data_IF_106164531347
#
_entry.id   IF_106164531347
#
_cell.length_a   1.000
_cell.length_b   1.000
_cell.length_c   1.000
_cell.angle_alpha   90.00
_cell.angle_beta   90.00
_cell.angle_gamma   90.00
#
_symmetry.space_group_name_H-M   'P 1'
#
loop_
_entity.id
_entity.type
_entity.pdbx_description
1 polymer ?
#
# COMPACT_ATOMS: atom_id res chain seq x y z
N UNK A 1 2.86 -1.47 -11.82
CA UNK A 1 1.25 -1.25 -13.00
C UNK A 1 1.07 -0.22 -13.54
N UNK A 2 0.82 0.65 -13.16
CA UNK A 2 0.26 2.03 -13.23
C UNK A 2 1.15 3.18 -12.59
N UNK A 3 1.11 4.42 -12.96
CA UNK A 3 1.41 5.63 -12.45
C UNK A 3 1.19 6.75 -13.03
N UNK A 4 1.77 7.91 -12.95
CA UNK A 4 1.13 8.99 -13.01
C UNK A 4 2.23 10.01 -12.70
N UNK A 5 2.68 11.32 -13.45
CA UNK A 5 3.79 12.18 -13.14
C UNK A 5 3.40 13.03 -12.18
N UNK A 6 4.15 14.25 -11.24
CA UNK A 6 3.43 15.45 -10.61
C UNK A 6 2.94 16.61 -11.30
N UNK A 7 3.26 16.37 -12.21
CA UNK A 7 3.06 17.64 -13.32
C UNK A 7 1.31 16.98 -13.98
N UNK A 8 0.72 16.06 -14.36
CA UNK A 8 -0.36 16.00 -14.51
C UNK A 8 -1.35 17.23 -13.61
N UNK A 9 -2.35 17.35 -14.08
CA UNK A 9 -3.64 18.24 -13.97
C UNK A 9 -4.37 17.23 -12.43
N UNK A 10 -4.55 16.23 -13.25
CA UNK A 10 -5.38 15.17 -12.18
C UNK A 10 -4.32 14.16 -11.61
N UNK A 11 -3.84 14.22 -10.52
CA UNK A 11 -3.11 13.62 -9.84
C UNK A 11 -3.75 11.73 -9.33
N UNK A 12 -4.76 11.62 -9.91
CA UNK A 12 -6.04 10.34 -9.67
C UNK A 12 -6.20 9.71 -11.06
N UNK A 13 -6.14 10.32 -12.21
CA UNK A 13 -5.85 9.79 -13.13
C UNK A 13 -4.61 8.94 -13.60
N UNK A 14 -4.49 7.90 -13.36
CA UNK A 14 -2.86 6.70 -12.99
C UNK A 14 -3.31 6.21 -14.69
N UNK A 15 -1.71 6.42 -15.27
CA UNK A 15 -2.09 5.60 -16.57
C UNK A 15 -1.61 4.47 -15.88
N UNK A 16 -1.80 2.97 -17.08
CA UNK A 16 -1.59 1.90 -17.14
C UNK A 16 -0.08 2.11 -17.84
N UNK A 17 1.11 1.23 -17.14
CA UNK A 17 2.41 1.85 -18.23
C UNK A 17 2.96 1.10 -18.32
N UNK A 18 2.23 -0.92 -17.82
CA UNK A 18 3.38 -1.72 -18.25
C UNK A 18 2.06 -3.05 -17.92
N UNK A 19 2.07 -4.32 -19.06
CA UNK A 19 0.99 -5.81 -18.17
C UNK A 19 1.70 -6.51 -17.86
N UNK A 20 1.14 -7.24 -17.49
CA UNK A 20 1.51 -8.70 -16.52
C UNK A 20 2.73 -9.46 -17.91
N UNK A 21 2.71 -9.31 -18.58
CA UNK A 21 3.79 -10.18 -19.07
C UNK A 21 4.95 -9.61 -19.91
N UNK A 22 5.11 -8.28 -19.67
CA UNK A 22 6.41 -7.16 -20.30
C UNK A 22 6.88 -6.87 -18.44
N UNK A 23 6.01 -7.04 -16.69
CA UNK A 23 6.57 -7.46 -15.88
C UNK A 23 7.40 -8.62 -15.61
N UNK A 24 6.91 -9.77 -16.08
CA UNK A 24 7.43 -11.13 -15.91
C UNK A 24 8.73 -11.02 -16.39
N UNK A 25 9.08 -9.92 -17.45
CA UNK A 25 10.84 -10.34 -18.36
C UNK A 25 11.40 -9.74 -17.06
N UNK A 26 11.04 -8.82 -15.62
CA UNK A 26 11.84 -8.14 -14.76
C UNK A 26 12.02 -9.87 -13.48
N UNK A 27 11.50 -10.43 -13.50
CA UNK A 27 11.25 -11.25 -12.47
C UNK A 27 10.70 -10.98 -11.69
N UNK A 28 10.00 -10.22 -11.36
CA UNK A 28 8.70 -9.54 -9.88
C UNK A 28 8.51 -10.58 -8.95
N UNK A 29 8.69 -10.43 -7.75
CA UNK A 29 8.47 -11.07 -6.42
C UNK A 29 6.25 -10.62 -6.29
N UNK A 30 6.51 -9.74 -6.67
CA UNK A 30 4.81 -9.10 -7.09
C UNK A 30 4.70 -8.18 -7.93
N UNK A 31 3.12 -7.94 -8.29
CA UNK A 31 2.89 -6.62 -8.88
C UNK A 31 2.02 -5.69 -8.42
N UNK A 32 2.40 -4.80 -8.53
CA UNK A 32 1.51 -3.69 -7.83
C UNK A 32 0.67 -2.43 -8.58
N UNK A 33 -0.12 -2.10 -8.18
CA UNK A 33 -1.15 -1.71 -8.76
C UNK A 33 -1.62 -0.64 -7.85
N UNK A 34 -2.29 1.27 -7.95
CA UNK A 34 -2.47 1.62 -7.41
C UNK A 34 -4.00 2.30 -7.77
N UNK A 35 -5.07 2.24 -6.93
CA UNK A 35 -6.23 3.18 -7.06
C UNK A 35 -6.98 4.00 -5.77
N UNK A 36 -7.98 4.80 -6.01
CA UNK A 36 -8.34 6.00 -5.28
C UNK A 36 -9.94 5.42 -5.57
N UNK A 37 -10.44 4.66 -4.23
CA UNK A 37 -11.66 5.27 -3.92
C UNK A 37 -12.85 5.93 -3.54
N UNK A 38 -14.14 6.49 -4.35
CA UNK A 38 -14.69 7.55 -3.86
C UNK A 38 -14.62 8.55 -5.02
N UNK A 39 -13.46 8.31 -6.07
CA UNK A 39 -12.97 9.57 -7.21
C UNK A 39 -13.61 9.28 -8.63
N UNK A 40 -13.48 10.53 -9.32
CA UNK A 40 -14.20 10.35 -10.79
C UNK A 40 -14.02 8.94 -11.62
N UNK A 41 -12.81 8.35 -11.29
CA UNK A 41 -12.26 7.03 -11.89
C UNK A 41 -12.36 6.16 -11.34
N UNK A 42 -12.81 5.89 -10.30
CA UNK A 42 -13.04 4.71 -9.38
C UNK A 42 -13.07 3.37 -10.06
N UNK A 43 -14.20 3.95 -11.76
CA UNK A 43 -14.56 2.64 -12.21
C UNK A 43 -13.73 1.68 -13.08
N UNK A 44 -13.26 2.17 -13.84
CA UNK A 44 -12.40 2.21 -14.85
C UNK A 44 -11.55 1.35 -13.90
N UNK A 45 -10.82 2.35 -12.67
CA UNK A 45 -9.54 1.58 -11.83
C UNK A 45 -9.81 0.37 -11.36
N UNK A 46 -11.19 -0.01 -11.03
CA UNK A 46 -11.82 -1.60 -10.30
C UNK A 46 -11.62 -2.42 -12.00
N UNK A 47 -11.89 -2.04 -12.84
CA UNK A 47 -12.20 -2.88 -13.79
C UNK A 47 -10.46 -2.84 -14.57
N UNK A 48 -9.81 -2.39 -14.37
CA UNK A 48 -8.42 -2.66 -14.58
C UNK A 48 -7.54 -3.47 -13.52
N UNK A 49 -7.77 -3.00 -12.24
CA UNK A 49 -7.50 -4.28 -10.69
C UNK A 49 -7.33 -5.20 -11.19
N UNK A 50 -9.16 -5.93 -11.30
CA UNK A 50 -9.94 -6.87 -11.41
C UNK A 50 -9.08 -7.76 -12.51
N UNK A 51 -8.72 -7.33 -13.41
CA UNK A 51 -8.48 -7.94 -14.77
C UNK A 51 -6.73 -8.23 -14.71
N UNK A 52 -5.87 -6.99 -13.68
CA UNK A 52 -4.82 -7.22 -13.46
C UNK A 52 -4.62 -8.94 -12.24
N UNK A 53 -5.62 -8.75 -11.46
CA UNK A 53 -5.51 -9.84 -10.11
C UNK A 53 -5.70 -10.88 -10.99
N UNK A 54 -6.75 -11.60 -11.81
CA UNK A 54 -6.88 -12.56 -13.15
C UNK A 54 -5.43 -13.20 -13.75
N UNK A 55 -4.90 -11.97 -13.82
CA UNK A 55 -4.10 -12.10 -14.92
C UNK A 55 -2.54 -12.72 -13.76
N UNK A 56 -2.30 -11.89 -12.89
CA UNK A 56 -1.49 -12.40 -11.72
C UNK A 56 -1.56 -13.82 -11.87
N UNK A 57 -3.35 -14.02 -10.61
CA UNK A 57 -3.39 -15.04 -10.54
C UNK A 57 -3.05 -17.00 -11.95
N UNK A 58 -3.10 -16.60 -12.58
CA UNK A 58 -2.78 -16.83 -14.54
C UNK A 58 -1.32 -17.47 -14.79
N UNK A 59 -0.57 -16.20 -13.83
CA UNK A 59 1.05 -16.37 -14.00
C UNK A 59 1.61 -16.53 -12.73
N UNK A 60 0.95 -17.18 -11.55
CA UNK A 60 1.38 -17.26 -10.37
C UNK A 60 2.15 -16.34 -9.70
N UNK A 61 1.68 -15.09 -9.75
CA UNK A 61 2.91 -13.52 -9.38
C UNK A 61 1.55 -13.18 -8.64
N UNK A 62 1.80 -12.52 -6.98
CA UNK A 62 1.33 -12.14 -6.37
C UNK A 62 0.48 -10.64 -6.81
N UNK A 63 -0.45 -10.35 -6.56
CA UNK A 63 -0.86 -8.69 -6.50
C UNK A 63 -0.77 -7.77 -5.34
N UNK A 64 -0.20 -6.49 -5.07
CA UNK A 64 -0.74 -5.81 -4.13
C UNK A 64 -1.31 -4.44 -4.46
N UNK A 65 -2.07 -4.71 -3.98
CA UNK A 65 -3.59 -3.43 -4.28
C UNK A 65 -2.96 -2.41 -3.59
N UNK A 66 -2.68 -1.20 -3.97
CA UNK A 66 -2.39 -0.07 -3.57
C UNK A 66 -4.12 0.48 -3.09
N UNK A 67 -4.22 0.65 -2.40
CA UNK A 67 -6.12 1.12 -2.16
C UNK A 67 -6.20 1.96 -1.08
N UNK A 68 -6.70 3.63 -1.51
CA UNK A 68 -6.76 4.90 -0.56
C UNK A 68 -8.22 5.23 -0.89
N UNK A 69 -8.67 6.00 -0.32
CA UNK A 69 -9.60 6.45 -0.46
C UNK A 69 -9.09 7.87 -1.46
N UNK A 70 -9.74 8.68 -1.74
CA UNK A 70 -9.79 9.92 -2.76
C UNK A 70 -9.19 11.03 -1.98
N UNK A 71 -8.59 11.67 -2.53
CA UNK A 71 -7.68 12.80 -1.48
C UNK A 71 -6.63 12.37 -0.91
N UNK A 72 -6.24 11.16 -1.08
CA UNK A 72 -6.05 10.49 0.13
C UNK A 72 -6.87 10.56 1.81
N UNK A 73 -7.66 10.75 1.21
CA UNK A 73 -8.59 11.02 2.69
C UNK A 73 -8.29 10.16 4.27
N UNK A 74 -8.53 10.60 4.84
CA UNK A 74 -7.42 9.77 6.40
C UNK A 74 -8.86 9.35 7.29
N UNK A 75 -9.92 9.22 6.53
CA UNK A 75 -11.23 8.85 7.35
C UNK A 75 -11.34 7.32 7.45
N UNK A 76 -11.31 6.48 9.27
CA UNK A 76 -11.35 5.40 9.47
C UNK A 76 -12.28 4.41 8.89
N UNK A 77 -13.79 5.26 8.29
CA UNK A 77 -14.71 4.11 7.67
C UNK A 77 -14.49 4.02 6.01
N UNK A 78 -13.28 5.55 5.38
CA UNK A 78 -12.99 5.04 4.23
C UNK A 78 -12.09 3.99 4.05
N UNK A 79 -11.27 4.20 4.83
CA UNK A 79 -9.73 3.26 5.16
C UNK A 79 -10.39 1.74 4.68
N UNK A 80 -11.21 1.39 6.23
CA UNK A 80 -11.98 0.31 6.17
C UNK A 80 -12.08 0.15 5.09
N UNK A 81 -13.04 0.61 4.21
CA UNK A 81 -13.55 0.13 3.34
C UNK A 81 -12.71 -0.66 2.48
N UNK A 82 -11.38 0.69 2.08
CA UNK A 82 -10.67 0.41 1.20
C UNK A 82 -9.77 -1.10 1.75
N UNK A 83 -9.69 -1.90 2.84
CA UNK A 83 -9.27 -2.88 3.17
C UNK A 83 -10.69 -3.89 2.88
N UNK A 84 -11.60 -3.51 3.11
CA UNK A 84 -12.66 -4.60 3.14
C UNK A 84 -12.44 -4.80 1.37
N UNK A 85 -12.26 -3.38 0.43
CA UNK A 85 -12.40 -3.99 -0.84
C UNK A 85 -11.34 -4.86 -1.41
N UNK A 86 -10.03 -4.37 -0.88
CA UNK A 86 -9.22 -5.37 -1.67
C UNK A 86 -8.97 -6.26 -1.45
N UNK A 87 -9.74 -7.02 0.30
CA UNK A 87 -10.27 -8.20 0.35
C UNK A 87 -10.88 -9.33 -0.56
N UNK A 88 -12.16 -8.58 -1.07
CA UNK A 88 -12.79 -8.76 -2.09
C UNK A 88 -12.68 -8.84 -3.28
N UNK A 89 -11.56 -8.25 -3.99
CA UNK A 89 -11.22 -8.02 -5.57
C UNK A 89 -10.34 -9.18 -5.25
N UNK A 90 -9.92 -10.33 -4.75
CA UNK A 90 -8.93 -10.99 -4.44
C UNK A 90 -7.38 -10.97 -4.70
N UNK A 91 -7.11 -9.20 -4.05
CA UNK A 91 -5.83 -9.14 -4.27
C UNK A 91 -5.22 -9.58 -3.01
N UNK A 92 -3.76 -10.24 -3.19
CA UNK A 92 -2.43 -11.31 -2.20
C UNK A 92 -2.38 -10.35 -0.63
N UNK A 93 -1.96 -9.12 -1.27
CA UNK A 93 -1.76 -7.87 -0.17
C UNK A 93 -2.25 -6.56 -0.43
N UNK A 94 -3.02 -6.55 0.67
CA UNK A 94 -3.55 -4.93 1.06
C UNK A 94 -2.43 -3.97 1.61
N UNK A 95 -2.14 -2.74 0.34
CA UNK A 95 -1.59 -1.41 1.47
C UNK A 95 -2.59 -0.64 1.09
N UNK A 96 -2.75 0.34 2.27
CA UNK A 96 -3.44 1.04 2.56
C UNK A 96 -2.61 2.58 3.79
N UNK A 97 -3.36 3.02 4.42
CA UNK A 97 -3.43 4.00 5.14
C UNK A 97 -3.49 3.59 6.42
N UNK A 98 -2.54 3.73 7.39
CA UNK A 98 -3.03 3.58 9.07
C UNK A 98 -3.78 4.75 9.07
N UNK A 99 -4.84 3.68 10.63
CA UNK A 99 -5.93 4.63 11.06
C UNK A 99 -5.75 4.05 12.81
N UNK A 100 -6.10 5.01 13.45
CA UNK A 100 -6.25 4.76 15.16
C UNK A 100 -7.35 3.65 15.29
N UNK A 101 -7.58 2.49 15.77
CA UNK A 101 -8.44 1.51 15.39
C UNK A 101 -8.94 0.64 14.68
N UNK A 102 -7.68 0.34 13.56
CA UNK A 102 -7.82 -0.32 12.79
C UNK A 102 -7.67 -1.84 13.18
N UNK A 103 -7.21 -2.01 14.32
CA UNK A 103 -6.95 -3.75 14.50
C UNK A 103 -8.04 -4.56 14.38
N UNK A 104 -9.36 -4.18 14.28
CA UNK A 104 -10.77 -4.93 14.58
C UNK A 104 -10.67 -5.59 13.14
N UNK A 105 -10.15 -4.23 12.10
CA UNK A 105 -10.69 -4.46 10.66
C UNK A 105 -9.76 -5.49 10.21
N UNK A 106 -8.26 -4.92 10.30
CA UNK A 106 -7.12 -5.56 9.77
C UNK A 106 -7.23 -7.45 10.34
N UNK A 107 -7.41 -7.90 11.86
CA UNK A 107 -7.64 -9.29 11.68
C UNK A 107 -9.04 -9.71 11.33
N UNK A 108 -10.08 -8.87 10.78
CA UNK A 108 -10.97 -9.47 9.84
C UNK A 108 -10.83 -10.29 8.88
N UNK A 109 -9.54 -9.43 7.96
CA UNK A 109 -9.21 -9.80 6.61
C UNK A 109 -7.73 -10.85 6.81
N UNK A 110 -8.12 -11.91 6.00
CA UNK A 110 -7.19 -12.88 6.11
C UNK A 110 -6.40 -12.74 4.72
N UNK A 111 -5.95 -11.55 4.67
CA UNK A 111 -4.73 -11.01 3.85
C UNK A 111 -3.92 -10.17 4.44
N UNK A 112 -2.56 -9.84 4.28
CA UNK A 112 -1.29 -9.21 4.87
C UNK A 112 -2.24 -7.66 4.60
N UNK A 113 -1.90 -6.97 5.40
CA UNK A 113 -2.35 -5.56 5.66
C UNK A 113 -1.13 -4.58 5.70
N UNK A 114 -0.47 -4.01 4.88
CA UNK A 114 0.67 -3.40 5.00
C UNK A 114 0.57 -2.10 5.14
N UNK A 115 0.52 -1.00 5.58
CA UNK A 115 0.84 0.40 5.85
C UNK A 115 1.57 1.46 5.18
N UNK A 116 1.36 2.32 4.34
CA UNK A 116 1.89 3.05 3.66
C UNK A 116 2.38 4.12 4.79
N UNK A 117 3.55 5.12 4.14
CA UNK A 117 4.17 5.90 5.43
C UNK A 117 3.78 7.16 5.13
N UNK A 118 2.77 7.55 4.15
CA UNK A 118 1.68 8.86 4.65
C UNK A 118 2.84 10.08 4.45
N UNK A 119 2.56 11.28 4.66
CA UNK A 119 3.31 12.48 4.69
C UNK A 119 4.66 12.14 5.10
N UNK A 120 5.59 13.28 4.46
CA UNK A 120 6.60 13.60 5.17
C UNK A 120 7.07 13.94 6.83
N UNK A 121 7.57 13.24 8.18
CA UNK A 121 7.74 13.35 9.19
C UNK A 121 9.01 14.47 9.43
N UNK A 122 9.13 14.94 10.75
CA UNK A 122 10.10 15.81 10.53
C UNK A 122 11.12 15.35 11.34
N UNK A 123 10.76 14.66 12.03
CA UNK A 123 11.41 13.73 13.34
C UNK A 123 11.50 12.09 13.41
N UNK A 124 12.82 11.38 13.67
CA UNK A 124 13.12 10.20 13.43
C UNK A 124 12.07 8.92 14.59
N UNK A 125 11.88 10.14 15.76
CA UNK A 125 10.59 9.15 16.59
C UNK A 125 9.39 8.98 16.00
N UNK A 126 8.92 9.98 15.50
CA UNK A 126 7.45 9.87 14.90
C UNK A 126 6.93 8.96 14.00
N UNK A 127 8.59 8.60 12.74
CA UNK A 127 8.86 7.54 11.99
C UNK A 127 8.73 5.88 12.77
N UNK A 128 9.46 6.02 13.76
CA UNK A 128 9.23 4.56 14.72
C UNK A 128 8.04 4.26 15.10
N UNK A 129 7.72 5.54 16.53
CA UNK A 129 6.25 5.37 16.70
C UNK A 129 4.84 5.06 15.57
N UNK A 130 5.24 5.78 14.65
CA UNK A 130 4.61 5.12 13.35
C UNK A 130 4.22 4.03 13.14
N UNK A 131 5.39 3.06 13.31
CA UNK A 131 5.22 1.97 12.49
C UNK A 131 5.47 1.21 13.73
N UNK A 132 5.07 1.09 15.39
CA UNK A 132 5.16 0.43 16.27
C UNK A 132 3.76 0.19 16.30
N UNK A 133 3.01 2.02 16.53
CA UNK A 133 1.56 2.11 16.18
C UNK A 133 0.38 0.64 15.09
N UNK A 134 1.23 0.98 14.09
CA UNK A 134 1.05 0.47 12.61
C UNK A 134 0.84 -1.38 12.77
N UNK A 135 1.87 -1.77 13.51
CA UNK A 135 1.97 -3.13 14.17
C UNK A 135 1.71 -3.73 15.11
N UNK A 136 1.19 -2.66 15.97
CA UNK A 136 0.33 -2.86 17.41
C UNK A 136 -1.15 -2.97 17.11
N UNK A 137 -1.82 -2.58 16.02
CA UNK A 137 -3.01 -2.46 14.95
C UNK A 137 -2.87 -3.93 14.24
N UNK A 138 -2.29 -4.22 14.32
CA UNK A 138 -2.31 -5.98 13.60
C UNK A 138 -2.05 -5.53 11.76
N UNK A 139 -1.11 -4.75 11.79
CA UNK A 139 -0.47 -4.61 10.10
C UNK A 139 0.64 -5.77 10.15
N UNK A 140 1.02 -6.31 9.11
CA UNK A 140 1.25 -7.29 8.56
C UNK A 140 2.62 -7.05 8.40
N UNK A 141 2.81 -5.54 7.94
CA UNK A 141 4.26 -5.21 7.71
C UNK A 141 3.72 -3.35 7.20
N UNK A 142 4.95 -2.85 6.58
CA UNK A 142 5.17 -1.23 6.01
C UNK A 142 5.49 -1.56 4.59
N UNK A 143 5.13 -0.19 4.08
CA UNK A 143 5.49 -0.17 2.82
C UNK A 143 6.00 1.80 2.75
N UNK A 144 7.47 2.20 3.36
CA UNK A 144 7.50 3.57 3.64
C UNK A 144 8.42 3.77 2.45
N UNK A 145 8.37 4.85 1.95
CA UNK A 145 9.12 5.29 1.28
C UNK A 145 9.75 6.92 1.82
N UNK A 146 9.12 8.21 1.65
CA UNK A 146 9.84 9.55 1.98
C UNK A 146 10.23 9.38 3.30
N UNK A 147 9.30 8.93 4.35
CA UNK A 147 10.07 9.01 5.65
C UNK A 147 10.94 7.63 5.83
N UNK A 148 11.32 6.56 5.10
CA UNK A 148 12.52 6.17 5.66
C UNK A 148 14.15 6.67 5.28
N UNK A 149 13.79 7.14 3.99
CA UNK A 149 15.66 8.42 3.37
C UNK A 149 15.21 9.54 4.08
N UNK A 150 16.89 10.02 4.02
CA UNK A 150 16.91 11.92 4.19
C UNK A 150 16.91 12.01 5.43
N UNK A 151 17.60 10.88 6.04
CA UNK A 151 17.82 11.65 7.31
C UNK A 151 19.91 11.73 7.75
N UNK A 152 20.43 11.51 6.84
CA UNK A 152 22.15 11.69 6.38
C UNK A 152 22.54 10.19 7.21
N UNK A 153 23.12 10.45 8.25
CA UNK A 153 24.45 9.36 8.54
C UNK A 153 23.13 8.06 9.16
N UNK A 154 22.26 8.67 9.75
CA UNK A 154 21.24 7.77 10.56
C UNK A 154 20.68 7.16 9.75
N UNK A 155 20.61 7.61 8.62
CA UNK A 155 19.08 6.41 7.52
C UNK A 155 19.21 5.15 7.57
N UNK A 156 20.70 4.34 7.78
CA UNK A 156 20.79 2.92 7.96
C UNK A 156 20.84 2.55 9.31
N UNK A 157 20.67 3.54 10.35
CA UNK A 157 20.30 2.81 11.80
C UNK A 157 18.82 2.70 11.41
N UNK A 158 18.07 4.16 11.28
CA UNK A 158 16.73 3.89 11.22
C UNK A 158 16.32 2.49 10.21
N UNK A 159 16.47 2.25 8.91
CA UNK A 159 16.19 1.08 8.37
C UNK A 159 16.12 0.03 9.07
N UNK A 160 17.14 -0.44 9.40
CA UNK A 160 17.60 -1.39 10.32
C UNK A 160 16.39 -1.20 11.66
N UNK A 161 16.41 -0.50 12.59
CA UNK A 161 15.45 -1.06 13.74
C UNK A 161 13.42 -0.48 12.89
N UNK A 162 13.49 -0.18 11.78
CA UNK A 162 12.66 -0.69 11.46
C UNK A 162 12.52 -2.00 11.14
N UNK A 163 13.03 -2.31 10.68
CA UNK A 163 13.36 -4.22 9.76
C UNK A 163 13.44 -4.88 11.12
N UNK A 164 13.77 -4.51 12.07
CA UNK A 164 13.88 -5.09 13.43
C UNK A 164 12.50 -5.67 13.96
N UNK A 165 11.51 -4.27 14.19
CA UNK A 165 10.41 -3.66 14.52
C UNK A 165 9.45 -5.00 14.01
N UNK A 166 9.99 -4.62 12.37
CA UNK A 166 8.85 -5.72 11.29
C UNK A 166 8.97 -7.10 11.44
N UNK A 167 10.08 -7.46 11.53
CA UNK A 167 10.89 -9.33 11.23
C UNK A 167 10.65 -10.13 12.68
N UNK A 168 11.01 -9.10 13.86
CA UNK A 168 10.76 -9.48 15.13
C UNK A 168 9.58 -10.30 15.50
N UNK A 169 8.59 -9.96 15.32
CA UNK A 169 7.65 -10.20 15.56
C UNK A 169 7.03 -11.70 15.19
N UNK A 170 7.56 -12.93 15.26
CA UNK A 170 6.93 -14.06 15.29
C UNK A 170 6.26 -14.80 16.73
#
# INVERSE_FOLDING_TARGET
MNGITSYATDPYDLAILSDVKDALSFDPAALSYELYIGGSHEHPRLAELSSLIREGQRYQVPVISHIYPNEEGRDPKAISHCIRLGLELGTDIIKTFYFEGMKQQVLRTPRPVIIAGGAKMSEMSQVVDYVERALGEGAAGIAMGRNLWGWGDRTADLIRRIADMVHSQK
#
